data_IF_119247907804
#
_entry.id   IF_119247907804
#
_cell.length_a   1.000
_cell.length_b   1.000
_cell.length_c   1.000
_cell.angle_alpha   90.00
_cell.angle_beta   90.00
_cell.angle_gamma   90.00
#
_symmetry.space_group_name_H-M   'P 1'
#
loop_
_entity.id
_entity.type
_entity.pdbx_description
1 polymer ?
#
# COMPACT_ATOMS: atom_id res chain seq x y z
N UNK A 1 7.42 8.88 -30.97
CA UNK A 1 8.41 8.71 -29.93
C UNK A 1 7.70 9.77 -28.71
N UNK A 2 7.10 8.94 -27.91
CA UNK A 2 6.55 9.15 -26.70
C UNK A 2 7.69 9.67 -25.38
N UNK A 3 8.02 11.42 -25.59
CA UNK A 3 8.91 11.37 -24.32
C UNK A 3 8.26 11.41 -23.38
N UNK A 4 8.27 10.25 -22.55
CA UNK A 4 7.65 9.92 -20.92
C UNK A 4 8.91 11.17 -20.60
N UNK A 5 7.90 12.47 -19.78
CA UNK A 5 8.87 13.52 -19.08
C UNK A 5 9.29 12.56 -17.73
N UNK A 6 10.52 12.43 -17.63
CA UNK A 6 10.34 11.94 -16.23
C UNK A 6 10.80 12.92 -15.67
N UNK A 7 9.87 13.16 -14.24
CA UNK A 7 10.10 14.35 -13.45
C UNK A 7 11.22 14.21 -12.52
N UNK A 8 11.47 15.16 -12.25
CA UNK A 8 13.15 15.22 -11.35
C UNK A 8 12.91 14.61 -10.16
N UNK A 9 11.45 14.32 -9.68
CA UNK A 9 11.28 13.84 -8.13
C UNK A 9 11.16 12.19 -8.36
N UNK A 10 10.60 11.72 -9.59
CA UNK A 10 10.59 10.41 -9.66
C UNK A 10 11.56 9.57 -9.06
N UNK A 11 12.70 9.61 -9.58
CA UNK A 11 13.83 9.18 -8.85
C UNK A 11 13.94 8.97 -7.13
N UNK A 12 13.60 10.02 -6.23
CA UNK A 12 13.26 10.21 -5.26
C UNK A 12 12.19 9.51 -4.47
N UNK A 13 11.27 9.20 -5.27
CA UNK A 13 9.49 8.68 -5.35
C UNK A 13 10.35 7.48 -5.22
N UNK A 14 10.72 6.65 -6.09
CA UNK A 14 10.99 5.62 -6.53
C UNK A 14 12.08 4.91 -5.35
N UNK A 15 12.74 5.95 -4.67
CA UNK A 15 13.55 5.62 -3.30
C UNK A 15 12.85 4.84 -2.28
N UNK A 16 11.85 5.75 -1.92
CA UNK A 16 10.80 5.84 -1.07
C UNK A 16 10.51 3.88 -0.69
N UNK A 17 10.67 2.87 -1.84
CA UNK A 17 10.46 1.54 -1.85
C UNK A 17 11.56 0.63 -1.03
N UNK A 18 12.47 1.49 -1.06
CA UNK A 18 14.04 0.72 -0.28
C UNK A 18 13.66 1.25 0.94
N UNK A 19 13.55 2.52 0.99
CA UNK A 19 13.43 3.03 2.85
C UNK A 19 11.93 2.13 3.34
N UNK A 20 11.13 1.53 2.88
CA UNK A 20 9.68 1.19 3.30
C UNK A 20 9.74 0.21 3.19
N UNK A 21 10.82 -1.09 2.54
CA UNK A 21 11.35 -2.16 2.41
C UNK A 21 11.72 -2.71 4.02
N UNK A 22 12.94 -1.09 4.02
CA UNK A 22 14.03 -1.57 4.86
C UNK A 22 13.58 -1.22 6.45
N UNK A 23 12.57 -0.45 6.42
CA UNK A 23 11.48 -0.26 7.27
C UNK A 23 10.84 -1.66 8.02
N UNK A 24 10.14 -2.12 7.08
CA UNK A 24 9.38 -3.01 7.15
C UNK A 24 10.71 -4.60 7.56
N UNK A 25 11.68 -4.26 7.15
CA UNK A 25 12.45 -5.84 7.48
C UNK A 25 13.07 -5.59 8.58
N UNK A 26 13.27 -4.32 9.18
CA UNK A 26 13.66 -4.32 10.14
C UNK A 26 12.95 -4.24 11.54
N UNK A 27 11.90 -4.22 11.75
CA UNK A 27 10.65 -4.83 13.02
C UNK A 27 10.14 -6.32 12.52
N UNK A 28 10.64 -6.99 11.20
CA UNK A 28 10.62 -8.04 11.13
C UNK A 28 11.40 -9.31 11.34
N UNK A 29 12.72 -8.73 11.29
CA UNK A 29 13.49 -9.09 12.26
C UNK A 29 13.76 -9.44 13.73
N UNK A 30 12.50 -7.99 14.13
CA UNK A 30 12.75 -8.32 15.99
C UNK A 30 11.75 -8.77 16.55
N UNK A 31 11.02 -9.45 15.79
CA UNK A 31 9.72 -10.21 15.41
C UNK A 31 7.96 -9.35 15.40
N UNK A 32 7.88 -8.38 15.27
CA UNK A 32 6.93 -7.54 15.35
C UNK A 32 5.79 -7.81 14.74
N UNK A 33 5.85 -8.78 13.38
CA UNK A 33 4.95 -9.47 12.78
C UNK A 33 6.17 -10.37 12.24
N UNK A 34 4.88 -11.21 11.09
CA UNK A 34 6.25 -12.84 10.25
C UNK A 34 5.55 -12.39 8.66
N UNK A 35 6.93 -11.80 7.95
CA UNK A 35 6.98 -12.59 6.77
C UNK A 35 8.19 -13.03 6.62
N UNK A 36 8.47 -14.32 5.79
CA UNK A 36 8.92 -14.68 5.16
C UNK A 36 9.63 -14.08 4.16
N UNK A 37 9.04 -13.49 3.06
CA UNK A 37 9.51 -12.87 1.95
C UNK A 37 10.61 -11.98 1.78
N UNK A 38 10.01 -10.61 2.78
CA UNK A 38 10.73 -9.07 1.85
C UNK A 38 12.28 -9.64 2.28
N UNK A 39 12.63 -10.63 2.94
CA UNK A 39 14.22 -10.86 2.89
C UNK A 39 14.82 -11.12 1.42
N UNK A 40 13.92 -11.83 1.01
CA UNK A 40 14.25 -12.25 -0.82
C UNK A 40 14.31 -10.62 -1.55
N UNK A 41 13.69 -9.63 -1.34
CA UNK A 41 13.95 -8.34 -2.08
C UNK A 41 14.91 -7.37 -1.62
N UNK A 42 14.67 -7.18 -0.11
CA UNK A 42 16.35 -6.54 0.33
C UNK A 42 17.00 -7.50 1.18
N UNK A 43 18.23 -6.43 1.14
CA UNK A 43 19.06 -7.53 2.19
C UNK A 43 19.82 -6.53 3.36
N UNK A 44 19.01 -5.28 2.92
CA UNK A 44 19.63 -4.27 4.26
C UNK A 44 19.49 -4.84 6.06
N UNK A 45 20.23 -5.22 6.46
CA UNK A 45 20.02 -5.18 8.28
C UNK A 45 20.19 -4.31 9.43
N UNK A 46 19.85 -3.19 8.77
CA UNK A 46 20.32 -1.61 9.59
C UNK A 46 18.78 -1.80 10.62
N UNK A 47 18.79 -1.36 11.74
CA UNK A 47 17.84 -1.50 12.73
C UNK A 47 17.40 0.26 12.55
N UNK A 48 16.06 0.39 13.05
CA UNK A 48 15.34 1.63 12.95
C UNK A 48 14.73 1.66 14.61
N UNK A 49 14.57 2.88 14.96
CA UNK A 49 14.37 2.84 15.81
C UNK A 49 13.06 2.25 16.46
N UNK A 50 12.63 1.91 17.81
CA UNK A 50 11.79 1.72 18.64
C UNK A 50 10.31 2.30 17.68
N UNK A 51 10.32 3.55 17.82
CA UNK A 51 8.92 4.58 17.29
C UNK A 51 8.55 4.22 15.96
N UNK A 52 9.29 4.36 15.32
CA UNK A 52 9.77 3.72 13.81
C UNK A 52 9.35 2.32 13.74
N UNK A 53 9.50 1.08 14.14
CA UNK A 53 9.27 -0.03 13.81
C UNK A 53 7.81 0.17 14.66
N UNK A 54 7.31 0.28 16.11
CA UNK A 54 6.16 0.41 15.82
C UNK A 54 4.98 1.11 14.78
N UNK A 55 5.62 2.35 14.06
CA UNK A 55 4.92 2.66 13.79
C UNK A 55 4.42 2.02 12.13
N UNK A 56 5.59 1.42 11.67
CA UNK A 56 5.39 0.19 10.21
C UNK A 56 4.34 -0.92 11.34
N UNK A 57 4.62 -1.51 12.45
CA UNK A 57 3.75 -2.62 13.20
C UNK A 57 2.54 -1.96 12.29
N UNK A 58 1.95 -0.73 13.36
CA UNK A 58 0.62 -0.10 12.96
C UNK A 58 0.08 0.01 11.66
N UNK A 59 0.97 0.53 11.03
CA UNK A 59 0.66 0.92 9.60
C UNK A 59 -0.18 -0.77 8.54
N UNK A 60 1.57 -1.50 8.90
CA UNK A 60 0.82 -3.22 8.47
C UNK A 60 -0.20 -3.77 9.17
N UNK A 61 -0.75 -4.10 10.37
CA UNK A 61 -1.54 -4.90 10.88
C UNK A 61 -2.86 -3.61 10.43
N UNK A 62 -3.21 -2.25 10.51
CA UNK A 62 -3.96 -1.69 9.95
C UNK A 62 -4.68 -1.67 8.78
N UNK A 63 -4.09 -2.33 7.77
CA UNK A 63 -4.03 -2.24 6.48
C UNK A 63 -4.60 -3.99 6.44
N UNK A 64 -3.41 -5.11 6.81
CA UNK A 64 -4.47 -6.21 7.35
C UNK A 64 -5.80 -6.40 7.55
N UNK A 65 -6.16 -5.32 9.12
CA UNK A 65 -7.85 -5.43 9.47
C UNK A 65 -8.44 -5.39 8.46
N UNK A 66 -8.16 -4.58 7.30
CA UNK A 66 -9.11 -4.11 6.33
C UNK A 66 -9.20 -5.13 5.47
N UNK A 67 -7.77 -5.64 4.77
CA UNK A 67 -7.95 -6.92 4.27
C UNK A 67 -8.51 -8.34 4.46
N UNK A 68 -8.22 -8.60 5.81
CA UNK A 68 -9.46 -9.68 6.53
C UNK A 68 -10.58 -9.24 6.64
N UNK A 69 -10.97 -8.28 6.88
CA UNK A 69 -12.86 -7.74 6.55
C UNK A 69 -13.06 -8.02 5.40
N UNK A 70 -12.61 -6.96 4.29
CA UNK A 70 -12.70 -7.31 3.26
C UNK A 70 -12.96 -9.10 2.69
N UNK A 71 -11.99 -9.84 3.05
CA UNK A 71 -11.66 -11.38 2.50
C UNK A 71 -13.38 -12.22 3.32
N UNK A 72 -13.28 -11.64 4.87
CA UNK A 72 -14.24 -12.24 5.04
C UNK A 72 -16.14 -12.17 4.40
N UNK A 73 -16.25 -10.61 3.88
CA UNK A 73 -17.37 -10.41 3.35
C UNK A 73 -17.28 -11.21 2.03
N UNK A 74 -16.38 -11.58 1.17
CA UNK A 74 -16.21 -11.73 -0.21
C UNK A 74 -15.43 -13.40 -0.43
N UNK A 75 -14.82 -13.72 0.46
CA UNK A 75 -14.31 -14.97 0.76
C UNK A 75 -13.09 -14.90 -0.93
N UNK A 76 -12.43 -15.76 -1.27
CA UNK A 76 -11.58 -15.83 -2.14
C UNK A 76 -12.07 -15.49 -3.56
N UNK A 77 -13.68 -15.17 -3.57
CA UNK A 77 -14.44 -14.88 -5.27
C UNK A 77 -13.96 -13.08 -5.16
N UNK A 78 -12.62 -12.74 -5.03
CA UNK A 78 -12.06 -11.24 -5.02
C UNK A 78 -11.02 -10.71 -6.36
N UNK A 79 -10.67 -9.38 -5.89
CA UNK A 79 -9.01 -9.01 -6.36
C UNK A 79 -8.70 -8.11 -5.68
N UNK A 80 -7.60 -7.86 -5.66
CA UNK A 80 -6.63 -7.30 -4.79
C UNK A 80 -6.31 -6.83 -5.82
N UNK A 81 -5.66 -4.96 -5.81
CA UNK A 81 -5.48 -4.43 -6.49
C UNK A 81 -4.11 -3.37 -5.63
N UNK A 82 -2.76 -3.71 -6.18
CA UNK A 82 -1.93 -2.70 -5.19
C UNK A 82 -1.59 -1.81 -6.25
N UNK A 83 -1.59 -0.83 -5.52
CA UNK A 83 -0.97 0.56 -6.32
C UNK A 83 0.52 1.11 -5.97
N UNK A 84 1.21 1.29 -6.50
CA UNK A 84 2.41 1.77 -5.79
C UNK A 84 3.31 0.18 -4.84
N UNK A 85 3.27 -0.32 -5.36
CA UNK A 85 3.06 -2.05 -4.71
C UNK A 85 4.53 -2.10 -3.71
N UNK A 86 5.48 -1.12 -4.90
CA UNK A 86 6.84 -1.65 -3.94
C UNK A 86 7.61 -2.96 -3.69
N UNK A 87 8.44 -3.51 -2.89
CA UNK A 87 8.68 -4.89 -2.52
C UNK A 87 7.59 -5.06 -1.87
N UNK A 88 6.08 -5.40 -1.54
CA UNK A 88 5.35 -5.96 -0.89
C UNK A 88 5.12 -6.80 -1.07
N UNK A 89 5.05 -7.80 0.13
CA UNK A 89 4.63 -9.47 -0.11
C UNK A 89 3.67 -9.89 0.47
N UNK A 90 2.47 -9.01 0.26
CA UNK A 90 1.03 -9.69 0.74
C UNK A 90 0.54 -10.53 -0.17
N UNK A 91 0.69 -10.66 -1.19
CA UNK A 91 0.19 -12.25 -1.98
C UNK A 91 0.43 -13.20 -1.30
N UNK A 92 2.70 -13.35 -1.50
CA UNK A 92 2.58 -14.80 -0.78
C UNK A 92 2.08 -14.95 0.91
N UNK A 93 1.90 -13.46 1.55
CA UNK A 93 1.60 -13.75 2.73
C UNK A 93 0.25 -14.11 2.97
N UNK A 94 -0.82 -14.26 2.32
CA UNK A 94 -2.15 -14.47 1.80
C UNK A 94 -2.00 -16.09 1.22
N UNK A 95 -1.22 -16.49 0.24
CA UNK A 95 -0.89 -18.12 -0.14
C UNK A 95 -0.11 -18.98 1.20
N UNK A 96 0.12 -18.49 2.07
CA UNK A 96 0.55 -19.03 3.10
C UNK A 96 -0.46 -19.13 4.38
N UNK A 97 -1.23 -18.19 4.22
CA UNK A 97 -3.00 -17.82 5.13
C UNK A 97 -3.92 -18.78 4.35
N UNK A 98 -3.66 -19.60 3.39
CA UNK A 98 -4.27 -20.42 2.95
C UNK A 98 -5.09 -19.79 2.01
N UNK A 99 -5.21 -18.46 1.46
CA UNK A 99 -5.82 -17.97 0.75
C UNK A 99 -5.63 -17.74 -0.86
N UNK A 100 -6.90 -17.99 -1.55
CA UNK A 100 -6.76 -18.55 -3.48
C UNK A 100 -7.47 -17.47 -3.93
N UNK A 101 -7.01 -15.87 -3.87
CA UNK A 101 -7.57 -14.62 -4.33
C UNK A 101 -7.21 -14.92 -5.83
N UNK A 102 -8.99 -14.78 -6.20
CA UNK A 102 -9.15 -14.81 -7.90
C UNK A 102 -8.28 -14.06 -8.55
N UNK A 103 -7.53 -12.57 -8.39
CA UNK A 103 -6.59 -11.86 -9.20
C UNK A 103 -6.04 -11.16 -7.63
N UNK A 104 -4.73 -11.17 -8.18
CA UNK A 104 -3.97 -10.45 -7.45
C UNK A 104 -2.90 -9.48 -8.44
N UNK A 105 -3.41 -7.82 -8.16
CA UNK A 105 -2.45 -7.23 -9.43
C UNK A 105 -1.59 -5.92 -8.42
N UNK A 106 -0.13 -6.26 -9.11
CA UNK A 106 0.55 -4.60 -8.97
C UNK A 106 0.87 -4.33 -9.35
N UNK A 107 0.74 -2.80 -9.16
CA UNK A 107 1.54 -1.74 -10.14
C UNK A 107 2.27 -0.78 -9.48
N UNK A 108 3.01 -0.59 -10.48
CA UNK A 108 4.34 0.59 -9.61
C UNK A 108 5.47 1.23 -11.13
N UNK A 109 6.28 1.88 -10.94
CA UNK A 109 7.06 2.34 -11.75
C UNK A 109 7.60 1.40 -12.43
N UNK A 110 8.06 1.21 -14.00
CA UNK A 110 8.59 0.29 -14.85
C UNK A 110 10.20 0.14 -13.92
N UNK A 111 10.86 1.13 -13.45
CA UNK A 111 11.89 0.67 -12.83
C UNK A 111 11.83 -0.17 -11.68
N UNK A 112 10.59 0.31 -10.62
CA UNK A 112 10.40 -0.53 -9.42
C UNK A 112 10.46 -2.38 -10.18
N UNK A 113 9.13 -2.10 -10.51
CA UNK A 113 8.58 -3.83 -10.93
C UNK A 113 9.61 -4.80 -11.89
N UNK A 114 10.56 -3.80 -12.85
CA UNK A 114 11.39 -4.69 -13.16
C UNK A 114 12.60 -4.98 -12.27
N UNK A 115 12.71 -4.59 -10.92
CA UNK A 115 13.41 -5.16 -9.69
C UNK A 115 12.92 -6.05 -9.02
N UNK A 116 11.58 -6.12 -9.02
CA UNK A 116 10.64 -6.66 -8.33
C UNK A 116 10.61 -8.21 -9.03
N UNK A 117 10.52 -8.15 -10.62
CA UNK A 117 10.11 -9.02 -11.46
C UNK A 117 11.73 -9.71 -11.77
N UNK A 118 12.50 -9.42 -11.49
CA UNK A 118 14.16 -9.72 -11.71
C UNK A 118 14.29 -10.60 -9.91
N UNK A 119 13.82 -10.13 -9.01
CA UNK A 119 14.34 -10.96 -7.66
C UNK A 119 12.83 -12.23 -7.25
N UNK A 120 11.87 -11.87 -8.29
CA UNK A 120 10.91 -13.19 -8.01
C UNK A 120 11.50 -14.28 -9.35
N UNK A 121 12.39 -13.87 -10.66
CA UNK A 121 12.09 -14.74 -11.60
C UNK A 121 13.61 -15.48 -10.94
N UNK A 122 14.61 -15.30 -10.18
CA UNK A 122 15.63 -16.13 -9.62
C UNK A 122 15.32 -16.29 -8.16
N UNK A 123 14.08 -16.95 -7.96
CA UNK A 123 13.86 -16.96 -6.17
C UNK A 123 12.96 -18.01 -6.59
N UNK A 124 13.53 -19.11 -6.45
CA UNK A 124 12.47 -20.44 -6.57
C UNK A 124 11.18 -20.84 -5.15
N UNK A 125 11.88 -20.14 -4.44
CA UNK A 125 10.54 -19.89 -3.45
C UNK A 125 9.43 -18.94 -3.87
N UNK A 126 9.96 -17.97 -4.09
CA UNK A 126 8.66 -16.99 -4.20
C UNK A 126 8.30 -17.40 -5.90
N UNK A 127 8.95 -18.29 -6.61
CA UNK A 127 8.23 -18.87 -7.53
C UNK A 127 6.92 -19.87 -7.76
N UNK A 128 7.46 -20.86 -6.98
CA UNK A 128 6.86 -21.96 -6.17
C UNK A 128 4.98 -21.48 -5.53
N UNK A 129 5.61 -19.86 -5.26
CA UNK A 129 3.71 -19.71 -4.90
C UNK A 129 2.88 -18.95 -5.81
N UNK A 130 3.55 -18.83 -6.98
CA UNK A 130 2.69 -18.12 -8.03
C UNK A 130 2.46 -19.23 -9.05
N UNK A 131 3.33 -20.22 -9.19
CA UNK A 131 3.23 -21.14 -10.23
C UNK A 131 2.10 -22.10 -9.81
N UNK A 132 1.01 -22.46 -11.39
CA UNK A 132 -0.14 -23.63 -11.37
C UNK A 132 0.64 -24.29 -12.74
N UNK A 133 0.24 -25.76 -12.06
CA UNK A 133 0.53 -26.77 -13.21
C UNK A 133 -0.08 -26.60 -14.68
N UNK A 134 0.47 -27.05 -15.05
CA UNK A 134 0.30 -26.35 -16.77
C UNK A 134 -0.11 -24.96 -17.26
N UNK A 135 0.00 -23.92 -16.40
CA UNK A 135 0.15 -22.61 -16.88
C UNK A 135 1.48 -21.79 -16.56
N UNK A 136 1.53 -21.26 -17.67
CA UNK A 136 3.30 -20.19 -18.14
C UNK A 136 2.98 -19.04 -17.71
N UNK A 137 4.10 -19.27 -17.05
CA UNK A 137 4.30 -17.49 -16.11
C UNK A 137 5.07 -16.92 -17.12
N UNK A 138 4.54 -15.71 -17.77
CA UNK A 138 5.53 -14.71 -18.67
C UNK A 138 5.78 -13.87 -18.01
N UNK A 139 7.30 -13.50 -18.58
CA UNK A 139 8.00 -12.36 -17.84
C UNK A 139 8.10 -11.34 -18.82
N UNK A 140 8.16 -10.48 -18.94
CA UNK A 140 8.68 -9.14 -19.88
C UNK A 140 9.66 -8.11 -18.93
N UNK A 141 10.80 -7.86 -19.51
CA UNK A 141 11.39 -6.48 -18.19
C UNK A 141 10.58 -6.02 -17.29
N UNK A 142 9.44 -5.68 -17.63
CA UNK A 142 9.07 -4.64 -16.39
C UNK A 142 7.87 -5.09 -16.00
N UNK A 143 7.21 -6.66 -15.95
CA UNK A 143 6.01 -7.45 -16.12
C UNK A 143 6.28 -8.69 -15.64
N UNK A 144 5.36 -8.79 -15.07
CA UNK A 144 5.30 -10.29 -14.84
C UNK A 144 3.55 -10.42 -15.34
N UNK A 145 3.29 -12.04 -15.57
CA UNK A 145 2.25 -12.48 -15.60
C UNK A 145 2.13 -13.68 -15.09
N UNK A 146 1.14 -14.15 -14.17
CA UNK A 146 1.13 -15.34 -13.69
C UNK A 146 -0.54 -15.85 -14.21
N UNK A 147 -0.75 -16.69 -13.54
CA UNK A 147 -2.47 -17.25 -13.67
C UNK A 147 -3.50 -16.24 -12.82
N UNK A 148 -2.86 -16.13 -11.42
CA UNK A 148 -3.36 -15.49 -10.94
C UNK A 148 -2.88 -14.23 -9.82
N UNK A 149 -1.29 -13.93 -10.39
CA UNK A 149 -1.11 -13.17 -10.15
C UNK A 149 -0.40 -12.12 -11.19
N UNK A 150 -0.01 -11.11 -11.07
CA UNK A 150 0.35 -10.10 -12.03
C UNK A 150 1.22 -9.25 -11.05
N UNK A 151 1.94 -8.31 -11.71
CA UNK A 151 2.85 -7.74 -11.29
C UNK A 151 3.27 -6.25 -13.02
N UNK A 152 3.10 -4.97 -12.97
CA UNK A 152 3.54 -4.70 -14.09
C UNK A 152 3.53 -2.89 -14.40
N UNK A 153 4.49 -2.55 -14.70
CA UNK A 153 5.17 -1.24 -15.18
C UNK A 153 4.24 -0.49 -15.04
N UNK A 154 3.83 0.43 -14.52
CA UNK A 154 3.20 1.98 -15.43
C UNK A 154 3.24 2.84 -14.34
N UNK A 155 3.29 4.26 -15.06
CA UNK A 155 2.75 5.28 -14.01
C UNK A 155 1.78 5.94 -13.87
N UNK A 156 1.23 5.69 -12.36
CA UNK A 156 0.19 5.66 -12.12
C UNK A 156 -0.89 7.30 -12.48
N UNK A 157 -0.31 7.91 -12.83
CA UNK A 157 -0.62 9.54 -13.20
C UNK A 157 -1.21 9.45 -15.00
N UNK A 158 -0.48 7.86 -14.97
CA UNK A 158 -1.05 7.74 -17.11
C UNK A 158 -2.87 6.85 -16.36
N UNK A 159 -3.87 7.44 -16.34
CA UNK A 159 -4.88 6.54 -16.21
C UNK A 159 -4.87 5.71 -17.33
N UNK A 160 -4.75 6.26 -18.55
CA UNK A 160 -5.16 5.17 -19.75
C UNK A 160 -3.93 4.26 -19.49
N UNK A 161 -3.06 4.58 -19.68
CA UNK A 161 -2.07 2.94 -19.66
C UNK A 161 -2.21 2.21 -18.28
N UNK A 162 -3.16 2.96 -16.93
CA UNK A 162 -3.14 1.83 -16.12
C UNK A 162 -5.02 1.13 -16.20
N UNK A 163 -5.29 1.69 -16.72
CA UNK A 163 -6.65 1.01 -17.65
C UNK A 163 -6.42 -0.10 -18.20
N UNK A 164 -5.46 0.24 -19.30
CA UNK A 164 -5.03 -1.21 -20.49
C UNK A 164 -3.89 -1.97 -19.33
N UNK A 165 -3.59 -1.86 -18.51
CA UNK A 165 -2.48 -2.67 -17.80
C UNK A 165 -3.51 -3.53 -16.95
N UNK A 166 -4.89 -2.84 -16.11
CA UNK A 166 -5.58 -3.80 -15.56
C UNK A 166 -6.43 -4.84 -16.83
N UNK A 167 -6.73 -4.27 -17.88
CA UNK A 167 -7.21 -5.39 -18.48
C UNK A 167 -6.20 -6.16 -19.30
N UNK A 168 -4.77 -5.98 -19.54
CA UNK A 168 -3.96 -7.26 -19.36
C UNK A 168 -3.50 -8.48 -18.60
N UNK A 169 -3.65 -8.11 -17.49
CA UNK A 169 -4.19 -8.84 -16.33
C UNK A 169 -5.31 -9.18 -15.91
N UNK A 170 -6.42 -9.44 -17.22
CA UNK A 170 -7.95 -9.82 -16.99
C UNK A 170 -9.09 -9.45 -15.70
N UNK A 171 -8.67 -8.37 -15.64
CA UNK A 171 -9.39 -7.63 -14.16
C UNK A 171 -10.80 -7.93 -14.42
N UNK A 172 -11.71 -8.23 -14.06
CA UNK A 172 -13.00 -8.06 -14.06
C UNK A 172 -13.82 -6.88 -13.31
N UNK A 173 -14.22 -6.14 -13.72
CA UNK A 173 -14.65 -4.91 -12.97
C UNK A 173 -16.61 -5.24 -12.30
N UNK A 174 -16.55 -6.52 -12.33
CA UNK A 174 -17.97 -6.66 -11.62
C UNK A 174 -17.20 -7.47 -10.07
N UNK A 175 -16.40 -7.97 -10.43
CA UNK A 175 -16.03 -8.80 -9.39
C UNK A 175 -16.13 -7.80 -8.10
N UNK A 176 -16.23 -8.03 -6.71
CA UNK A 176 -15.37 -7.12 -5.70
C UNK A 176 -14.19 -6.88 -5.55
N UNK A 177 -13.31 -5.88 -5.14
CA UNK A 177 -11.74 -5.51 -5.28
C UNK A 177 -11.65 -4.49 -4.34
N UNK A 178 -10.45 -5.23 -3.94
CA UNK A 178 -10.29 -3.82 -2.52
C UNK A 178 -8.63 -3.08 -3.30
N UNK A 179 -8.90 -2.18 -3.65
CA UNK A 179 -7.22 -1.06 -3.62
C UNK A 179 -6.33 -0.69 -2.21
N UNK A 180 -5.23 -0.99 -2.42
CA UNK A 180 -4.59 -0.51 -1.51
C UNK A 180 -3.21 0.59 -2.25
N UNK A 181 -3.54 1.93 -1.83
CA UNK A 181 -2.13 2.85 -1.81
C UNK A 181 -1.58 3.13 -0.66
N UNK A 182 -0.37 2.59 -0.49
CA UNK A 182 0.04 2.37 1.10
C UNK A 182 1.48 3.42 1.09
N UNK A 183 1.00 4.78 1.33
CA UNK A 183 1.99 5.74 1.03
C UNK A 183 2.03 6.00 -0.54
N UNK A 184 1.31 6.51 -1.16
CA UNK A 184 1.66 6.29 -2.75
C UNK A 184 0.93 7.71 -3.49
N UNK A 185 -0.44 8.11 -2.70
CA UNK A 185 -1.06 9.18 -3.70
C UNK A 185 -0.39 10.43 -3.22
N UNK A 186 0.29 10.84 -1.90
CA UNK A 186 1.04 11.63 -1.81
C UNK A 186 2.08 12.19 -2.22
N UNK A 187 2.43 11.36 -2.97
CA UNK A 187 3.89 11.50 -4.18
C UNK A 187 3.13 11.80 -5.25
N UNK A 188 1.80 12.08 -5.51
CA UNK A 188 1.22 12.12 -6.78
C UNK A 188 0.65 13.98 -6.72
N UNK A 189 0.42 14.67 -7.59
CA UNK A 189 0.21 15.90 -7.99
C UNK A 189 -1.59 15.61 -8.02
N UNK A 190 -2.33 16.19 -7.27
CA UNK A 190 -3.55 16.39 -6.64
C UNK A 190 -4.42 15.99 -7.57
N UNK A 191 -4.71 16.71 -8.94
CA UNK A 191 -4.86 16.45 -10.29
C UNK A 191 -4.98 15.15 -10.26
N UNK A 192 -3.71 14.31 -11.09
CA UNK A 192 -3.94 13.03 -11.07
C UNK A 192 -4.43 12.26 -10.05
N UNK A 193 -3.99 12.46 -9.11
CA UNK A 193 -4.46 11.56 -8.27
C UNK A 193 -6.33 11.64 -7.79
N UNK A 194 -6.75 12.99 -7.98
CA UNK A 194 -8.63 13.25 -8.50
C UNK A 194 -8.87 11.87 -9.81
N UNK A 195 -7.92 12.10 -11.21
CA UNK A 195 -8.33 11.25 -12.00
C UNK A 195 -8.10 10.09 -11.77
N UNK A 196 -7.26 9.43 -11.25
CA UNK A 196 -6.60 8.21 -10.67
C UNK A 196 -8.11 7.40 -9.83
N UNK A 197 -8.29 8.21 -8.90
CA UNK A 197 -9.73 8.02 -8.29
C UNK A 197 -11.03 7.88 -8.63
N UNK A 198 -11.11 9.04 -9.79
CA UNK A 198 -12.46 9.16 -10.32
C UNK A 198 -12.63 7.82 -11.36
N UNK A 199 -11.71 7.59 -11.71
CA UNK A 199 -11.56 6.70 -13.19
C UNK A 199 -12.06 5.18 -12.25
N UNK A 200 -11.31 4.78 -10.90
CA UNK A 200 -11.40 3.91 -10.22
C UNK A 200 -13.26 3.89 -9.99
N UNK A 201 -13.42 4.70 -9.05
CA UNK A 201 -14.80 4.48 -8.54
C UNK A 201 -15.93 4.79 -9.78
N UNK A 202 -15.81 4.95 -10.74
CA UNK A 202 -16.72 5.15 -12.27
C UNK A 202 -16.38 3.51 -13.10
N UNK A 203 -15.26 2.73 -12.43
CA UNK A 203 -15.27 1.57 -13.24
C UNK A 203 -16.13 0.31 -12.74
N UNK A 204 -15.41 0.10 -12.00
CA UNK A 204 -15.91 -0.75 -10.67
C UNK A 204 -17.34 -0.86 -9.77
N UNK A 205 -17.88 -1.91 -9.72
CA UNK A 205 -19.38 -1.75 -9.15
C UNK A 205 -19.64 -1.84 -7.75
N UNK A 206 -18.43 -3.04 -7.41
CA UNK A 206 -18.33 -2.88 -5.69
C UNK A 206 -16.86 -2.70 -5.65
N UNK A 207 -16.44 -2.20 -5.06
CA UNK A 207 -15.14 -1.75 -4.34
C UNK A 207 -14.30 -0.97 -3.19
N UNK A 208 -13.55 -1.58 -2.76
CA UNK A 208 -13.10 -0.22 -1.21
C UNK A 208 -11.68 -0.05 -1.61
N UNK A 209 -11.41 1.06 -0.94
CA UNK A 209 -10.35 1.59 -1.37
C UNK A 209 -9.58 1.95 -0.35
N UNK A 210 -8.47 1.63 -0.18
CA UNK A 210 -7.53 1.79 1.47
C UNK A 210 -6.38 2.56 0.79
N UNK A 211 -6.30 3.58 1.53
CA UNK A 211 -5.42 4.62 1.77
C UNK A 211 -4.56 4.76 2.78
N UNK A 212 -3.01 4.48 3.13
CA UNK A 212 -2.54 4.68 4.14
C UNK A 212 -1.44 5.87 3.80
N UNK A 213 -1.29 7.11 4.62
CA UNK A 213 -0.79 8.19 4.31
C UNK A 213 -0.65 9.12 5.05
N UNK A 214 0.41 10.49 5.25
CA UNK A 214 -0.24 11.68 6.32
C UNK A 214 -1.21 12.20 6.41
N UNK A 215 -1.45 12.59 7.19
CA UNK A 215 -2.79 13.62 8.28
C UNK A 215 -2.22 15.23 9.05
N UNK A 216 -3.07 15.64 9.43
CA UNK A 216 -2.66 17.26 10.48
C UNK A 216 -1.46 17.72 9.59
N UNK A 217 -0.48 17.41 8.53
CA UNK A 217 0.49 18.32 8.10
C UNK A 217 0.30 19.51 7.79
N UNK A 218 -0.73 20.79 8.74
CA UNK A 218 -0.89 21.83 8.43
C UNK A 218 -0.13 22.55 10.23
N UNK A 219 0.36 21.26 10.79
CA UNK A 219 0.65 21.98 12.39
C UNK A 219 2.48 21.76 12.03
N UNK A 220 3.25 22.11 13.31
CA UNK A 220 3.93 22.57 13.62
C UNK A 220 5.15 21.19 13.18
N UNK A 221 4.72 19.90 13.39
CA UNK A 221 5.40 18.95 13.22
C UNK A 221 5.13 18.72 11.68
N UNK A 222 3.79 18.85 11.20
CA UNK A 222 3.88 18.62 10.23
C UNK A 222 5.07 19.35 9.04
N UNK A 223 5.21 20.77 9.51
CA UNK A 223 6.11 21.25 9.26
C UNK A 223 7.51 21.10 8.90
N UNK A 224 7.99 20.60 10.65
CA UNK A 224 9.21 19.72 10.31
C UNK A 224 9.32 18.54 9.44
N UNK A 225 8.57 17.63 9.32
CA UNK A 225 8.26 16.32 8.56
C UNK A 225 8.30 16.73 7.16
N UNK A 226 7.66 17.77 6.54
CA UNK A 226 8.10 18.41 5.00
C UNK A 226 8.95 18.84 4.88
N UNK A 227 9.49 19.64 5.77
CA UNK A 227 11.20 19.86 5.71
C UNK A 227 12.16 18.76 5.52
N UNK A 228 11.57 18.03 6.61
CA UNK A 228 12.70 16.64 6.30
C UNK A 228 12.77 16.15 5.32
N UNK A 229 11.69 15.63 4.67
CA UNK A 229 11.55 15.10 3.44
C UNK A 229 12.22 15.69 2.39
N UNK A 230 11.90 16.93 2.29
CA UNK A 230 12.75 17.68 1.31
C UNK A 230 14.06 18.18 1.39
N UNK A 231 14.70 17.75 2.60
CA UNK A 231 15.90 18.14 2.96
C UNK A 231 16.79 16.73 1.84
N UNK A 232 15.55 15.41 1.74
CA UNK A 232 16.31 14.23 0.84
C UNK A 232 15.49 14.10 -0.01
N UNK A 233 15.02 15.28 -0.73
CA UNK A 233 14.77 15.23 -2.42
C UNK A 233 13.56 14.43 -2.74
N UNK A 234 12.70 13.86 -1.54
CA UNK A 234 11.36 14.11 -1.47
C UNK A 234 10.46 14.64 -1.43
N UNK A 235 9.42 15.12 -2.77
CA UNK A 235 8.58 16.36 -2.42
C UNK A 235 7.41 15.49 -2.19
N UNK A 236 6.29 16.19 -1.74
CA UNK A 236 5.12 15.13 -1.31
C UNK A 236 4.11 16.13 -2.05
N UNK A 237 4.30 15.96 -2.93
CA UNK A 237 3.22 16.63 -4.35
C UNK A 237 1.52 16.50 -4.26
N UNK A 238 1.20 15.43 -3.03
CA UNK A 238 -0.44 15.53 -3.02
C UNK A 238 -0.30 16.12 -1.16
N UNK A 239 0.48 16.80 -0.94
CA UNK A 239 0.32 17.07 0.45
C UNK A 239 -0.76 17.73 0.87
N UNK A 240 -1.30 18.66 0.35
CA UNK A 240 -3.04 19.56 0.02
C UNK A 240 -3.84 18.73 0.79
N UNK A 241 -3.98 16.77 0.25
CA UNK A 241 -5.00 16.39 0.32
C UNK A 241 -4.58 15.40 1.93
N UNK A 242 -4.08 16.04 2.46
CA UNK A 242 -3.00 15.60 4.09
C UNK A 242 -3.36 16.45 5.11
N UNK A 243 -4.43 17.65 5.17
CA UNK A 243 -5.04 18.75 6.03
C UNK A 243 -5.12 17.94 7.09
N UNK A 244 -6.31 17.47 6.85
CA UNK A 244 -7.02 16.23 8.05
C UNK A 244 -7.73 15.40 7.30
N UNK A 245 -8.06 14.46 9.13
CA UNK A 245 -8.85 13.74 8.30
C UNK A 245 -10.18 13.81 7.61
N UNK A 246 -10.65 15.01 8.06
CA UNK A 246 -12.09 15.68 6.90
C UNK A 246 -11.67 15.60 5.22
N UNK A 247 -10.27 16.03 5.27
CA UNK A 247 -9.80 16.43 3.97
C UNK A 247 -9.31 15.13 3.42
N UNK A 248 -8.97 13.75 3.74
CA UNK A 248 -9.27 12.51 3.04
C UNK A 248 -10.31 11.88 2.93
N UNK A 249 -11.37 12.36 3.96
CA UNK A 249 -12.56 11.47 3.52
C UNK A 249 -13.16 12.55 1.95
N UNK A 250 -13.58 13.50 2.02
CA UNK A 250 -13.69 14.73 1.02
C UNK A 250 -12.99 14.51 -0.38
N UNK A 251 -11.53 14.04 -0.35
CA UNK A 251 -10.59 13.53 -1.73
C UNK A 251 -11.36 12.33 -1.79
N UNK A 252 -12.33 11.41 -1.55
CA UNK A 252 -12.56 10.42 -1.98
C UNK A 252 -14.22 10.27 -2.48
N UNK A 253 -14.84 11.25 -1.53
CA UNK A 253 -16.60 11.11 -1.70
C UNK A 253 -16.38 12.23 -3.01
N UNK A 254 -15.69 13.55 -3.28
CA UNK A 254 -15.30 13.97 -4.66
C UNK A 254 -15.26 12.98 -5.11
N UNK A 255 -14.25 12.50 -5.28
CA UNK A 255 -14.13 11.35 -6.86
C UNK A 255 -15.07 10.78 -7.15
N UNK A 256 -16.49 10.35 -6.51
CA UNK A 256 -17.66 9.65 -7.09
C UNK A 256 -17.74 7.78 -5.78
N UNK A 257 -17.23 8.54 -5.18
CA UNK A 257 -16.98 6.68 -4.00
C UNK A 257 -18.76 7.31 -3.56
N UNK A 258 -19.38 6.57 -2.92
CA UNK A 258 -20.74 5.99 -2.33
C UNK A 258 -20.52 6.20 -0.75
N UNK A 259 -19.51 6.36 0.06
CA UNK A 259 -19.12 6.72 1.20
C UNK A 259 -17.58 6.75 1.31
N UNK A 260 -17.29 7.13 2.65
CA UNK A 260 -15.98 7.02 3.51
C UNK A 260 -15.62 7.17 4.50
N UNK A 261 -14.79 6.68 4.80
CA UNK A 261 -14.20 7.15 6.21
C UNK A 261 -12.82 7.19 6.83
N UNK A 262 -12.63 7.45 7.68
CA UNK A 262 -10.83 8.16 7.96
C UNK A 262 -10.15 8.06 9.20
N UNK A 263 -9.29 7.70 9.79
CA UNK A 263 -8.82 7.41 11.43
C UNK A 263 -7.62 7.60 11.17
N UNK A 264 -6.95 8.38 12.10
CA UNK A 264 -5.56 8.93 12.30
C UNK A 264 -5.36 7.31 13.05
N UNK A 265 -3.67 7.13 12.89
CA UNK A 265 -2.62 5.86 13.75
C UNK A 265 -2.91 5.74 15.24
N UNK A 266 -3.40 6.43 15.88
CA UNK A 266 -3.44 6.32 17.23
C UNK A 266 -5.14 5.63 17.47
N UNK A 267 -6.13 5.91 16.26
CA UNK A 267 -7.21 5.51 16.51
C UNK A 267 -6.92 4.07 16.30
N UNK A 268 -5.94 3.55 15.10
CA UNK A 268 -6.16 2.43 14.42
C UNK A 268 -5.16 1.40 15.60
N UNK A 269 -4.01 1.86 16.54
CA UNK A 269 -3.30 1.14 17.22
C UNK A 269 -3.72 0.68 18.26
N UNK A 270 -4.87 1.39 18.82
CA UNK A 270 -5.81 0.98 19.80
C UNK A 270 -6.90 0.10 19.68
N UNK A 271 -7.09 0.11 18.26
CA UNK A 271 -8.22 -1.26 17.95
C UNK A 271 -7.64 -2.13 18.21
N UNK A 272 -5.90 -2.67 17.66
CA UNK A 272 -5.29 -3.44 17.80
C UNK A 272 -5.27 -4.25 18.69
N UNK A 273 -5.86 -5.71 19.32
CA UNK A 273 -6.03 -6.59 20.35
C UNK A 273 -5.03 -6.26 21.53
N UNK A 274 -5.04 -5.55 22.78
CA UNK A 274 -4.60 -5.34 23.83
C UNK A 274 -3.21 -6.59 24.06
N UNK A 275 -3.55 -7.93 23.84
CA UNK A 275 -2.43 -8.96 23.41
C UNK A 275 -1.21 -8.82 22.50
N UNK A 276 -2.04 -8.61 21.22
CA UNK A 276 -0.50 -8.03 20.42
C UNK A 276 -0.11 -6.65 21.07
N UNK A 277 -0.61 -6.00 21.37
CA UNK A 277 -0.16 -4.48 21.57
C UNK A 277 1.10 -5.06 22.97
N UNK A 278 0.74 -5.48 23.73
CA UNK A 278 1.31 -5.75 25.30
C UNK A 278 2.44 -6.84 24.24
N UNK A 279 2.68 -7.82 23.64
CA UNK A 279 3.75 -8.48 22.63
C UNK A 279 4.52 -7.58 22.09
N UNK A 280 4.40 -6.90 21.08
CA UNK A 280 4.93 -6.16 20.63
C UNK A 280 6.08 -4.91 21.34
N UNK A 281 5.11 -4.39 22.58
CA UNK A 281 6.19 -3.36 23.01
C UNK A 281 6.68 -3.89 23.93
N UNK A 282 7.18 -5.26 24.44
CA UNK A 282 8.17 -5.79 25.01
C UNK A 282 9.45 -6.17 24.24
N UNK A 283 9.27 -6.24 22.79
CA UNK A 283 10.52 -6.75 21.64
C UNK A 283 11.33 -5.11 22.68
N UNK A 284 10.76 -4.14 22.42
CA UNK A 284 11.80 -2.81 22.51
C UNK A 284 11.47 -2.08 23.47
N UNK A 285 12.56 -1.54 24.61
CA UNK A 285 12.23 -0.45 25.06
C UNK A 285 12.17 0.92 24.38
N UNK A 286 10.69 1.55 24.16
CA UNK A 286 10.69 2.82 24.27
C UNK A 286 10.31 3.84 25.12
N UNK A 287 11.45 4.50 25.50
CA UNK A 287 11.77 6.22 26.57
C UNK A 287 10.48 6.99 25.70
N UNK A 288 10.36 7.20 24.68
CA UNK A 288 10.08 8.47 24.41
C UNK A 288 8.43 8.25 23.99
N UNK A 289 7.24 7.70 24.46
CA UNK A 289 6.21 7.76 24.20
C UNK A 289 5.61 8.75 23.57
N UNK A 290 5.93 10.29 23.72
CA UNK A 290 4.91 10.94 23.44
C UNK A 290 5.51 10.95 21.60
N UNK A 291 6.64 10.94 21.05
CA UNK A 291 7.04 10.83 19.75
C UNK A 291 6.37 10.23 19.10
N UNK A 292 5.94 9.01 19.52
CA UNK A 292 5.46 7.46 18.76
C UNK A 292 3.90 8.16 18.87
N UNK A 293 3.26 8.66 19.57
CA UNK A 293 1.74 9.35 19.69
C UNK A 293 2.06 10.35 18.76
N UNK A 294 2.83 11.42 18.98
CA UNK A 294 2.52 12.69 17.30
C UNK A 294 2.83 11.84 16.18
N UNK A 295 4.10 10.80 15.82
CA UNK A 295 3.95 10.21 14.83
C UNK A 295 2.54 9.03 14.32
N UNK A 296 1.80 8.66 15.42
CA UNK A 296 0.23 8.63 15.07
C UNK A 296 -0.29 8.89 14.65
N UNK A 297 -0.76 10.57 15.38
CA UNK A 297 -1.31 11.90 14.62
C UNK A 297 -1.18 12.28 13.51
N UNK A 298 0.09 11.84 12.88
CA UNK A 298 0.49 12.47 11.79
C UNK A 298 0.15 11.17 10.71
N UNK A 299 0.12 10.33 10.64
CA UNK A 299 -0.90 9.47 9.74
C UNK A 299 -2.15 8.79 9.82
N UNK A 300 -2.51 8.47 8.93
CA UNK A 300 -3.64 7.89 9.00
C UNK A 300 -4.90 6.70 8.16
N UNK A 301 -5.16 5.90 7.93
CA UNK A 301 -6.36 5.55 7.02
C UNK A 301 -7.23 5.82 7.04
N UNK A 302 -7.68 5.93 5.35
CA UNK A 302 -8.65 6.44 5.09
C UNK A 302 -9.44 5.15 3.72
N UNK A 303 -10.36 4.94 4.40
CA UNK A 303 -11.35 3.74 3.40
C UNK A 303 -12.40 4.82 2.56
N UNK A 304 -12.24 4.61 1.31
CA UNK A 304 -13.73 4.80 0.44
C UNK A 304 -14.35 3.19 -0.14
N UNK A 305 -15.63 3.93 -0.29
CA UNK A 305 -16.33 2.09 -1.02
C UNK A 305 -17.16 2.59 -2.09
N UNK A 306 -17.63 1.63 -3.22
CA UNK A 306 -18.39 1.92 -4.07
C UNK A 306 -19.03 1.15 -3.42
N UNK A 307 -20.64 1.03 -4.08
CA UNK A 307 -21.93 0.01 -3.76
C UNK A 307 -22.19 -0.07 -2.46
N UNK A 308 -22.90 -1.27 -1.99
CA UNK A 308 -23.47 -0.78 -0.77
C UNK A 308 -22.59 -1.75 0.23
N UNK A 309 -22.18 -3.01 -0.28
CA UNK A 309 -21.17 -4.37 0.22
C UNK A 309 -20.42 -3.77 1.31
N UNK A 310 -19.45 -2.85 1.31
CA UNK A 310 -18.67 -2.18 2.30
C UNK A 310 -18.77 -1.11 3.00
N UNK A 311 -20.11 -0.71 3.18
CA UNK A 311 -20.57 0.88 3.76
C UNK A 311 -20.22 0.78 5.41
N UNK A 312 -20.09 -0.96 5.84
CA UNK A 312 -20.02 -1.42 7.33
C UNK A 312 -18.74 -1.13 7.84
N UNK A 313 -17.42 -1.85 6.47
CA UNK A 313 -16.47 -1.80 6.73
C UNK A 313 -15.88 -0.30 7.64
N UNK A 314 -15.03 -0.88 8.48
CA UNK A 314 -14.11 0.01 9.88
C UNK A 314 -13.47 -0.47 10.79
N UNK A 315 -12.21 0.10 10.73
CA UNK A 315 -11.15 -0.39 12.04
C UNK A 315 -11.64 -0.39 13.40
N UNK A 316 -11.97 0.75 13.83
CA UNK A 316 -12.05 0.30 15.41
C UNK A 316 -13.56 -0.46 15.79
#
# INVERSE_FOLDING_TARGET
MDKRMFHPCDESVQATNDDASECKRSAIKLGYWKDDYIGYFIKSTERKAPEINRGYFARVKGVEILIEKFLQKTGDKCQIINLGCGFDTLYWRLRDAGHMINNFVELDFPTVTSKKCYFIKRNKNLLSKIYVEDEDIRFNPTDLHAPNYHIMGVDLRNVDEVANKLKQAEVDFTVPTIFLAECVLVYIEAQNCTNLLKWFSSQFQTAVFVIYEQVNMNDRFGDVMLSNLRSRGCSLAGVEACITLDTQVLRLINCGFSGAKAYDMVQVYESIPIAERNRIERLEMLDEGELLTQLFQHYCIAIGWVGDLFQDVEIP
#
